data_IF_111440803418
#
_entry.id   IF_111440803418
#
_cell.length_a   1.000
_cell.length_b   1.000
_cell.length_c   1.000
_cell.angle_alpha   90.00
_cell.angle_beta   90.00
_cell.angle_gamma   90.00
#
_symmetry.space_group_name_H-M   'P 1'
#
loop_
_entity.id
_entity.type
_entity.pdbx_description
1 polymer ?
#
# COMPACT_ATOMS: atom_id res chain seq x y z
N UNK A 1 17.52 -10.83 20.80
CA UNK A 1 16.78 -11.50 19.66
C UNK A 1 17.22 -10.70 18.77
N UNK A 2 18.43 -11.34 17.20
CA UNK A 2 18.50 -10.87 16.53
C UNK A 2 17.89 -10.17 15.60
N UNK A 3 17.87 -8.93 14.65
CA UNK A 3 16.71 -8.71 13.48
C UNK A 3 16.20 -9.93 12.84
N UNK A 4 17.08 -10.66 12.53
CA UNK A 4 17.36 -11.29 11.70
C UNK A 4 16.28 -12.74 12.13
N UNK A 5 16.64 -13.07 13.53
CA UNK A 5 16.01 -14.05 14.25
C UNK A 5 14.97 -13.72 14.58
N UNK A 6 14.12 -12.57 14.32
CA UNK A 6 12.75 -11.77 14.77
C UNK A 6 11.84 -11.81 12.98
N UNK A 7 12.70 -11.71 12.02
CA UNK A 7 12.29 -11.94 10.98
C UNK A 7 11.97 -13.24 10.42
N UNK A 8 12.80 -14.51 10.85
CA UNK A 8 12.81 -15.74 11.14
C UNK A 8 11.27 -16.42 11.33
N UNK A 9 10.95 -15.77 12.90
CA UNK A 9 10.25 -16.10 13.36
C UNK A 9 8.66 -15.24 12.90
N UNK A 10 8.66 -14.20 11.86
CA UNK A 10 7.36 -14.04 11.78
C UNK A 10 7.43 -14.93 10.48
N UNK A 11 8.16 -14.65 9.98
CA UNK A 11 7.68 -15.85 8.59
C UNK A 11 6.93 -17.25 8.78
N UNK A 12 7.70 -17.83 10.06
CA UNK A 12 7.13 -19.03 10.76
C UNK A 12 5.87 -19.14 11.32
N UNK A 13 5.72 -17.83 11.81
CA UNK A 13 4.18 -17.39 12.50
C UNK A 13 3.28 -17.04 11.26
N UNK A 14 3.48 -16.58 9.94
CA UNK A 14 3.21 -16.74 8.79
C UNK A 14 2.50 -17.57 8.14
N UNK A 15 3.64 -19.11 7.95
CA UNK A 15 3.22 -20.01 7.66
C UNK A 15 2.16 -20.30 8.78
N UNK A 16 2.27 -20.81 9.89
CA UNK A 16 1.05 -21.34 10.64
C UNK A 16 -0.60 -20.60 10.58
N UNK A 17 -0.18 -19.53 10.34
CA UNK A 17 -1.49 -18.61 10.19
C UNK A 17 -1.73 -19.20 8.55
N UNK A 18 -1.81 -20.01 8.21
CA UNK A 18 -2.41 -20.08 6.46
C UNK A 18 -1.55 -19.50 6.05
N UNK A 19 -0.50 -18.56 5.71
CA UNK A 19 -0.14 -18.68 4.10
C UNK A 19 1.19 -19.25 3.90
N UNK A 20 0.26 -19.79 2.44
CA UNK A 20 0.95 -21.08 2.25
C UNK A 20 1.93 -21.23 0.73
N UNK A 21 1.92 -19.96 0.12
CA UNK A 21 2.08 -19.00 -1.54
C UNK A 21 4.11 -18.92 -1.14
N UNK A 22 4.81 -20.00 -1.15
CA UNK A 22 5.76 -19.50 -1.02
C UNK A 22 6.56 -18.09 -1.76
N UNK A 23 6.08 -17.68 -3.02
CA UNK A 23 6.71 -16.98 -3.73
C UNK A 23 6.00 -15.10 -2.38
N UNK A 24 5.18 -15.28 -1.69
CA UNK A 24 4.66 -14.43 -0.84
C UNK A 24 5.55 -14.04 -0.20
N UNK A 25 5.71 -15.72 0.32
CA UNK A 25 6.38 -15.91 1.77
C UNK A 25 8.57 -15.07 1.54
N UNK A 26 8.86 -15.77 0.02
CA UNK A 26 9.78 -15.26 -0.18
C UNK A 26 9.74 -13.68 -0.75
N UNK A 27 9.03 -12.97 -0.72
CA UNK A 27 9.10 -11.81 -1.03
C UNK A 27 9.08 -10.71 -0.07
N UNK A 28 8.15 -11.04 1.36
CA UNK A 28 8.47 -10.77 2.74
C UNK A 28 9.25 -10.51 3.20
N UNK A 29 10.31 -11.93 2.89
CA UNK A 29 11.43 -12.59 3.54
C UNK A 29 12.94 -11.48 2.69
N UNK A 30 12.48 -10.96 1.62
CA UNK A 30 13.26 -9.83 1.17
C UNK A 30 13.32 -8.81 1.06
N UNK A 31 12.29 -8.04 1.10
CA UNK A 31 11.95 -6.80 1.96
C UNK A 31 12.18 -6.42 2.97
N UNK A 32 12.83 -5.61 3.61
CA UNK A 32 13.55 -5.23 4.75
C UNK A 32 12.41 -4.41 5.55
N UNK A 33 11.27 -4.97 6.28
CA UNK A 33 10.05 -4.29 7.07
C UNK A 33 10.34 -3.05 7.86
N UNK A 34 12.04 -3.31 8.48
CA UNK A 34 12.59 -2.03 9.49
C UNK A 34 12.56 -0.44 8.14
N UNK A 35 12.96 -0.71 7.40
CA UNK A 35 13.34 0.05 6.52
C UNK A 35 12.04 1.29 6.04
N UNK A 36 10.92 0.58 6.29
CA UNK A 36 9.83 1.14 6.00
C UNK A 36 8.96 2.07 7.68
N UNK A 37 9.30 1.18 8.52
CA UNK A 37 8.93 1.49 10.13
C UNK A 37 9.34 2.67 10.93
N UNK A 38 8.65 3.93 11.35
CA UNK A 38 8.96 4.52 11.75
C UNK A 38 10.08 4.86 13.39
N UNK A 39 10.77 5.14 13.38
CA UNK A 39 12.32 5.22 15.03
C UNK A 39 11.87 4.62 15.58
N UNK A 40 10.59 5.71 16.56
CA UNK A 40 10.08 5.09 17.71
C UNK A 40 9.44 3.31 17.80
N UNK A 41 8.64 2.79 16.58
CA UNK A 41 8.48 1.54 16.47
C UNK A 41 9.64 0.62 16.26
N UNK A 42 11.09 0.86 15.92
CA UNK A 42 11.81 0.04 15.55
C UNK A 42 11.93 -1.37 15.92
N UNK A 43 11.76 -1.51 17.23
CA UNK A 43 11.63 -2.65 17.93
C UNK A 43 10.55 -3.76 17.62
N UNK A 44 9.35 -2.83 17.15
CA UNK A 44 8.40 -4.16 16.61
C UNK A 44 8.38 -3.85 14.87
N UNK A 45 9.18 -3.86 14.39
CA UNK A 45 9.55 -3.98 13.01
C UNK A 45 8.81 -5.31 12.19
N UNK A 46 8.93 -6.40 13.13
CA UNK A 46 8.72 -7.88 13.05
C UNK A 46 7.58 -8.26 13.47
N UNK A 47 7.40 -7.92 14.70
CA UNK A 47 5.95 -8.18 15.50
C UNK A 47 4.75 -8.03 14.31
N UNK A 48 4.01 -9.20 14.40
CA UNK A 48 2.67 -9.15 13.69
C UNK A 48 1.16 -8.04 13.78
N UNK A 49 1.54 -7.10 14.43
CA UNK A 49 0.70 -6.57 14.58
C UNK A 49 1.22 -4.71 13.35
N UNK A 50 0.15 -4.00 13.17
CA UNK A 50 -0.27 -2.56 12.54
C UNK A 50 0.97 -1.41 13.32
N UNK A 51 1.41 -0.95 12.48
CA UNK A 51 2.58 0.11 13.33
C UNK A 51 1.58 1.59 12.97
N UNK A 52 1.84 2.66 13.73
CA UNK A 52 1.18 4.18 13.11
C UNK A 52 2.31 4.72 11.92
N UNK A 53 1.90 5.43 11.12
CA UNK A 53 2.82 6.41 10.35
C UNK A 53 2.18 7.86 10.20
N UNK A 54 2.61 8.51 9.57
CA UNK A 54 2.61 9.95 9.01
C UNK A 54 0.86 10.13 8.76
N UNK A 55 0.66 10.92 8.74
CA UNK A 55 -0.97 11.65 8.07
C UNK A 55 -1.90 10.61 9.00
N UNK A 56 -1.61 10.26 10.31
CA UNK A 56 -2.55 9.15 10.68
C UNK A 56 -2.86 8.00 10.32
N UNK A 57 -1.91 7.82 8.79
CA UNK A 57 -1.86 6.03 8.85
C UNK A 57 -1.89 5.40 9.26
N UNK A 58 -1.57 3.88 8.58
CA UNK A 58 -0.83 2.77 9.39
C UNK A 58 -0.07 1.84 8.17
N UNK A 59 1.28 1.24 8.99
CA UNK A 59 2.05 0.33 8.13
C UNK A 59 1.18 -0.86 8.38
N UNK A 60 0.64 -1.15 7.56
CA UNK A 60 -0.36 -2.97 8.07
C UNK A 60 0.56 -3.98 8.18
N UNK A 61 -0.33 -4.69 9.57
CA UNK A 61 -0.12 -6.29 9.85
C UNK A 61 0.51 -6.92 9.00
N UNK A 62 1.73 -7.46 9.56
CA UNK A 62 2.46 -8.56 8.34
C UNK A 62 1.65 -9.71 8.03
N UNK A 63 0.47 -10.45 8.83
CA UNK A 63 -0.66 -11.17 8.45
C UNK A 63 -1.31 -10.78 7.46
N UNK A 64 -1.42 -9.31 7.66
CA UNK A 64 -3.08 -8.76 6.87
C UNK A 64 -2.23 -8.64 5.18
N UNK A 65 -1.01 -7.99 5.20
CA UNK A 65 0.00 -7.82 4.05
C UNK A 65 0.10 -9.04 2.91
N UNK A 66 0.53 -10.44 4.09
CA UNK A 66 0.97 -11.61 3.03
C UNK A 66 -0.66 -12.43 2.88
N UNK A 67 -1.67 -12.31 3.50
CA UNK A 67 -3.00 -12.72 2.97
C UNK A 67 -3.42 -12.08 2.28
N UNK A 68 -3.93 -10.54 2.05
CA UNK A 68 -3.96 -10.04 0.65
C UNK A 68 -2.98 -10.36 -0.65
N UNK A 69 -2.02 -10.31 -0.69
CA UNK A 69 -1.22 -10.38 -1.40
C UNK A 69 -1.15 -12.16 -1.70
N UNK A 70 -1.42 -12.89 -1.00
CA UNK A 70 -1.73 -14.39 -1.37
C UNK A 70 -2.92 -14.37 -2.07
N UNK A 71 -3.99 -13.74 -1.61
CA UNK A 71 -5.42 -13.75 -2.32
C UNK A 71 -5.36 -13.04 -3.55
N UNK A 72 -4.83 -12.06 -3.39
CA UNK A 72 -4.63 -10.95 -5.10
C UNK A 72 -3.66 -11.94 -6.03
N UNK A 73 -2.30 -13.16 -6.29
CA UNK A 73 -2.30 -13.63 -6.82
C UNK A 73 -1.47 -13.06 -7.41
N UNK A 74 -0.28 -12.24 -7.40
CA UNK A 74 0.60 -11.65 -8.09
C UNK A 74 1.78 -11.96 -8.63
N UNK A 75 2.02 -13.29 -8.15
CA UNK A 75 3.26 -13.83 -8.52
C UNK A 75 3.18 -14.05 -9.92
N UNK A 76 3.88 -13.49 -10.91
CA UNK A 76 4.21 -13.38 -12.46
C UNK A 76 3.53 -12.80 -13.02
N UNK A 77 2.65 -11.56 -12.77
CA UNK A 77 2.00 -10.89 -13.47
C UNK A 77 2.59 -9.85 -14.61
N UNK A 78 1.93 -9.14 -15.05
CA UNK A 78 2.74 -8.06 -16.03
C UNK A 78 2.71 -6.44 -15.36
N UNK A 79 1.31 -6.69 -14.36
CA UNK A 79 1.54 -5.26 -13.91
C UNK A 79 0.32 -5.58 -12.46
N UNK A 80 0.66 -4.63 -11.27
CA UNK A 80 -0.51 -4.33 -10.36
C UNK A 80 -0.96 -3.18 -10.35
N UNK A 81 -2.18 -2.58 -9.79
CA UNK A 81 -2.11 -1.38 -9.39
C UNK A 81 -2.68 -1.73 -7.56
N UNK A 82 -1.92 -0.84 -6.91
CA UNK A 82 -2.12 -0.87 -5.68
C UNK A 82 -2.65 0.94 -5.21
N UNK A 83 -3.72 0.71 -4.65
CA UNK A 83 -4.41 2.01 -3.88
C UNK A 83 -4.00 2.17 -2.61
N UNK A 84 -3.41 2.77 -2.06
CA UNK A 84 -2.52 3.25 -0.68
C UNK A 84 -1.39 2.52 -1.04
N UNK A 85 -0.42 3.39 -1.07
CA UNK A 85 0.86 3.62 -0.84
C UNK A 85 1.34 3.21 0.42
N UNK A 86 1.02 4.00 1.27
CA UNK A 86 0.92 4.43 2.66
C UNK A 86 2.73 4.35 3.26
N UNK A 87 3.77 3.91 3.89
CA UNK A 87 5.08 3.73 3.65
C UNK A 87 5.51 3.00 2.60
N UNK A 88 5.14 2.32 1.72
CA UNK A 88 5.82 1.79 0.41
C UNK A 88 6.23 0.64 0.90
N UNK A 89 5.30 -0.30 2.15
CA UNK A 89 5.86 -1.47 2.51
C UNK A 89 5.23 -2.93 1.77
N UNK A 90 3.58 -2.38 1.61
CA UNK A 90 3.02 -3.21 0.63
C UNK A 90 3.69 -2.96 -0.92
N UNK A 91 3.61 -1.91 -1.49
CA UNK A 91 4.32 -1.59 -3.11
C UNK A 91 5.58 -2.15 -2.64
N UNK A 92 6.63 -2.33 -2.03
CA UNK A 92 7.63 -3.35 -1.95
C UNK A 92 7.92 -4.29 -2.06
N UNK A 93 6.47 -5.29 -1.69
CA UNK A 93 6.39 -6.86 -1.47
C UNK A 93 5.86 -6.50 -3.12
N UNK A 94 4.92 -6.05 -2.92
CA UNK A 94 4.43 -6.64 -4.82
C UNK A 94 5.46 -6.70 -5.40
N UNK A 95 5.97 -5.52 -5.40
CA UNK A 95 7.89 -5.10 -6.49
C UNK A 95 8.38 -6.30 -6.74
N UNK A 96 8.46 -7.61 -5.42
CA UNK A 96 9.03 -8.87 -5.87
C UNK A 96 8.43 -9.58 -6.56
N UNK A 97 7.27 -9.47 -7.06
CA UNK A 97 6.41 -10.47 -7.34
C UNK A 97 5.93 -10.44 -8.90
N UNK A 98 5.64 -9.07 -9.05
CA UNK A 98 5.02 -8.67 -10.66
C UNK A 98 6.06 -7.75 -11.40
N UNK A 99 5.87 -7.71 -12.60
CA UNK A 99 6.68 -7.41 -13.84
C UNK A 99 6.95 -5.41 -13.08
N UNK A 100 5.58 -4.96 -13.19
CA UNK A 100 5.49 -3.34 -12.36
C UNK A 100 4.61 -3.39 -11.77
N UNK A 101 4.47 -2.34 -10.78
CA UNK A 101 3.82 -2.04 -9.33
C UNK A 101 3.06 -0.59 -10.15
N UNK A 102 1.86 -0.58 -10.06
CA UNK A 102 1.33 1.29 -10.27
C UNK A 102 0.73 1.28 -8.77
N UNK A 103 1.12 2.58 -8.01
CA UNK A 103 1.09 2.50 -6.96
C UNK A 103 0.19 3.76 -6.14
N UNK A 104 -1.07 4.20 -5.94
CA UNK A 104 -1.78 5.47 -5.98
C UNK A 104 -1.63 5.88 -4.76
N UNK A 105 -1.02 7.23 -4.05
CA UNK A 105 -1.38 7.72 -2.43
C UNK A 105 -2.21 8.97 -2.85
N UNK A 106 -3.23 9.22 -1.97
CA UNK A 106 -3.67 10.68 -1.76
C UNK A 106 -2.89 11.78 -1.17
N UNK A 107 -1.24 11.51 -0.24
CA UNK A 107 -0.55 12.21 0.72
C UNK A 107 0.63 12.64 0.04
N UNK A 108 0.86 13.47 -0.70
CA UNK A 108 2.49 13.72 -1.30
C UNK A 108 3.87 13.62 -0.42
N UNK A 109 3.17 13.45 0.87
CA UNK A 109 4.79 13.59 1.68
C UNK A 109 4.63 11.93 1.80
N UNK A 110 3.96 11.26 1.89
CA UNK A 110 4.09 9.55 2.15
C UNK A 110 4.49 8.96 0.95
N UNK A 111 4.07 9.67 -0.67
CA UNK A 111 4.65 9.51 -1.76
C UNK A 111 6.17 9.74 -1.61
N UNK A 112 6.70 11.09 -0.59
CA UNK A 112 7.97 11.38 -1.08
C UNK A 112 9.04 10.58 -0.17
N UNK A 113 8.57 10.23 0.78
CA UNK A 113 9.33 9.11 1.80
C UNK A 113 9.45 7.46 0.90
N UNK A 114 8.27 7.39 0.50
CA UNK A 114 8.38 5.70 0.02
C UNK A 114 9.20 5.98 -1.10
N UNK A 115 9.13 7.08 -2.06
CA UNK A 115 9.79 6.78 -3.33
C UNK A 115 11.41 7.20 -2.68
N UNK A 116 11.82 7.89 -1.76
CA UNK A 116 13.15 7.66 -0.79
C UNK A 116 13.37 6.35 -0.95
N UNK A 117 12.63 5.29 -0.02
CA UNK A 117 12.57 4.05 0.25
C UNK A 117 12.77 3.00 -0.95
N UNK A 118 12.10 3.35 -1.69
CA UNK A 118 12.15 2.56 -2.85
C UNK A 118 13.60 2.67 -3.61
N UNK A 119 14.11 4.00 -3.92
CA UNK A 119 15.38 4.56 -4.37
C UNK A 119 16.13 3.60 -3.63
N UNK A 120 16.12 3.13 -2.13
CA UNK A 120 17.38 2.87 -1.30
C UNK A 120 17.75 1.70 -1.44
N UNK A 121 16.17 1.03 -1.74
CA UNK A 121 16.20 -0.32 -2.05
C UNK A 121 16.14 -1.09 -3.69
N UNK A 122 16.38 0.04 -4.43
CA UNK A 122 16.50 -0.40 -5.62
C UNK A 122 15.43 -1.02 -6.21
N UNK A 123 14.44 -0.69 -5.87
CA UNK A 123 13.12 -1.11 -7.02
C UNK A 123 12.58 -0.02 -7.90
N UNK A 124 12.80 -0.50 -8.68
CA UNK A 124 13.01 0.24 -10.33
C UNK A 124 12.14 -0.35 -11.16
N UNK A 125 10.74 -0.74 -10.47
CA UNK A 125 9.64 -1.74 -11.04
C UNK A 125 8.10 -0.81 -10.35
N UNK A 126 8.65 0.25 -9.75
CA UNK A 126 7.42 0.70 -9.05
C UNK A 126 7.42 2.27 -9.68
N UNK A 127 6.00 2.63 -9.88
CA UNK A 127 5.66 3.94 -10.69
C UNK A 127 4.73 4.23 -10.04
N UNK A 128 4.84 5.03 -8.82
CA UNK A 128 4.00 5.75 -7.96
C UNK A 128 3.39 7.40 -8.18
N UNK A 129 2.26 7.75 -7.84
CA UNK A 129 1.47 8.85 -8.61
C UNK A 129 0.90 9.11 -7.09
N UNK A 130 1.02 10.79 -6.80
CA UNK A 130 -0.33 11.39 -5.91
C UNK A 130 -1.67 11.58 -6.74
N UNK A 131 -2.35 10.90 -6.25
CA UNK A 131 -3.61 11.14 -6.83
C UNK A 131 -5.07 10.39 -5.77
N UNK A 132 -6.08 10.64 -6.62
CA UNK A 132 -7.34 10.07 -5.68
C UNK A 132 -7.70 8.91 -5.49
N UNK A 133 -7.26 7.81 -4.94
CA UNK A 133 -7.34 6.07 -5.09
C UNK A 133 -8.73 5.60 -5.76
N UNK A 134 -9.59 7.01 -5.38
CA UNK A 134 -11.42 6.37 -5.49
C UNK A 134 -11.54 6.12 -7.48
N UNK A 135 -10.12 6.66 -7.64
CA UNK A 135 -10.65 6.60 -9.60
C UNK A 135 -9.44 5.81 -9.80
N UNK A 136 -9.36 4.94 -9.17
CA UNK A 136 -7.61 4.26 -9.82
C UNK A 136 -6.54 4.71 -10.43
N UNK A 137 -6.46 4.22 -11.79
CA UNK A 137 -5.70 4.80 -12.32
C UNK A 137 -5.58 4.36 -14.20
N UNK A 138 -7.21 4.90 -14.56
CA UNK A 138 -7.48 4.40 -15.84
C UNK A 138 -6.40 4.91 -17.33
N UNK A 139 -5.76 5.33 -17.00
CA UNK A 139 -4.84 5.63 -18.21
C UNK A 139 -3.86 4.50 -18.24
N UNK A 140 -3.34 3.32 -17.34
CA UNK A 140 -2.99 2.22 -17.39
C UNK A 140 -3.66 1.20 -17.13
N UNK A 141 -4.81 1.20 -16.85
CA UNK A 141 -5.94 0.46 -17.39
C UNK A 141 -5.87 -0.41 -18.39
N UNK A 142 -6.32 -2.00 -18.66
CA UNK A 142 -6.64 -2.62 -17.35
C UNK A 142 -5.77 -3.53 -17.15
N UNK A 143 -5.99 -3.71 -15.42
CA UNK A 143 -5.09 -4.37 -14.69
C UNK A 143 -5.39 -5.78 -14.60
N UNK A 144 -4.51 -6.98 -14.39
CA UNK A 144 -4.69 -8.02 -14.21
C UNK A 144 -5.30 -8.18 -12.74
N UNK A 145 -4.35 -7.56 -11.80
CA UNK A 145 -4.70 -7.39 -10.33
C UNK A 145 -4.84 -5.85 -9.63
N UNK A 146 -5.46 -5.77 -9.09
CA UNK A 146 -5.86 -4.84 -8.18
C UNK A 146 -5.86 -4.59 -6.69
N UNK A 147 -4.89 -4.26 -5.87
CA UNK A 147 -5.18 -4.29 -4.42
C UNK A 147 -5.62 -2.66 -3.58
N UNK A 148 -6.29 -3.02 -2.77
CA UNK A 148 -6.77 -1.33 -1.82
C UNK A 148 -6.32 -1.88 -0.44
N UNK A 149 -5.51 -0.79 0.08
CA UNK A 149 -5.27 -0.98 1.51
C UNK A 149 -6.01 -0.02 2.15
N UNK A 150 -6.86 0.61 2.07
CA UNK A 150 -7.63 1.01 2.58
C UNK A 150 -9.14 0.95 2.47
N UNK A 151 -10.25 1.08 3.18
CA UNK A 151 -11.29 1.25 3.61
C UNK A 151 -12.35 1.59 2.68
N UNK A 152 -13.08 1.55 1.36
CA UNK A 152 -14.24 2.02 1.48
C UNK A 152 -15.38 1.64 1.64
N UNK A 153 -16.58 2.40 1.74
CA UNK A 153 -17.71 1.61 2.51
C UNK A 153 -18.15 0.89 1.79
N UNK A 154 -18.00 0.62 0.61
CA UNK A 154 -18.68 -0.12 -0.82
C UNK A 154 -17.52 -0.13 -1.88
N UNK A 155 -17.74 -1.74 -2.39
CA UNK A 155 -16.60 -1.76 -3.58
C UNK A 155 -17.29 -0.54 -4.96
N UNK A 156 -15.68 -0.10 -5.14
CA UNK A 156 -16.10 0.86 -6.20
C UNK A 156 -15.85 0.82 -7.47
N UNK A 157 -16.82 0.78 -8.44
CA UNK A 157 -17.24 0.57 -9.54
C UNK A 157 -16.50 1.09 -10.67
N UNK A 158 -15.26 2.42 -10.41
CA UNK A 158 -14.33 2.80 -11.29
C UNK A 158 -13.10 1.67 -11.15
N UNK A 159 -12.73 0.55 -9.98
CA UNK A 159 -11.66 0.28 -9.80
C UNK A 159 -11.97 -1.20 -10.17
N UNK A 160 -13.35 -1.55 -10.46
CA UNK A 160 -13.75 -2.48 -11.04
C UNK A 160 -13.82 -2.50 -12.14
N UNK A 161 -14.12 -1.65 -13.27
CA UNK A 161 -13.84 -1.42 -14.74
C UNK A 161 -12.46 -1.27 -14.92
N UNK A 162 -11.98 -0.99 -13.85
CA UNK A 162 -10.25 -1.43 -14.63
C UNK A 162 -9.69 -2.26 -14.35
N UNK A 163 -10.40 -3.84 -13.88
CA UNK A 163 -9.49 -5.09 -14.08
C UNK A 163 -9.89 -5.59 -15.64
N UNK A 164 -8.75 -6.21 -15.91
CA UNK A 164 -8.76 -7.40 -16.82
C UNK A 164 -9.63 -8.39 -17.10
N UNK A 165 -9.85 -8.79 -17.90
CA UNK A 165 -10.74 -10.13 -17.95
C UNK A 165 -10.02 -11.13 -17.32
N UNK A 166 -10.77 -11.82 -16.40
CA UNK A 166 -9.89 -12.86 -15.08
C UNK A 166 -8.83 -12.10 -14.15
N UNK A 167 -9.71 -10.56 -14.20
CA UNK A 167 -8.55 -10.16 -13.27
C UNK A 167 -9.29 -10.07 -11.69
N UNK A 168 -8.27 -10.08 -10.76
CA UNK A 168 -8.81 -10.20 -9.33
C UNK A 168 -8.41 -8.73 -8.54
N UNK A 169 -9.65 -8.28 -7.80
CA UNK A 169 -9.12 -6.84 -6.71
C UNK A 169 -9.24 -7.72 -5.33
N UNK A 170 -8.76 -6.94 -4.61
CA UNK A 170 -8.32 -7.71 -3.48
C UNK A 170 -8.93 -6.24 -2.25
N UNK A 171 -9.52 -6.22 -1.64
CA UNK A 171 -10.28 -4.93 -1.08
C UNK A 171 -10.78 -5.17 0.48
N UNK A 172 -10.71 -4.34 1.33
CA UNK A 172 -11.47 -4.14 2.71
C UNK A 172 -12.49 -3.60 2.29
N UNK A 173 -13.43 -3.93 2.41
CA UNK A 173 -14.66 -3.21 2.36
C UNK A 173 -15.65 -3.04 3.78
N UNK A 174 -16.17 -1.26 3.89
CA UNK A 174 -17.35 -1.05 5.26
C UNK A 174 -16.71 -0.22 6.15
N UNK A 175 -17.30 0.50 6.84
CA UNK A 175 -17.19 1.93 7.93
C UNK A 175 -16.05 1.26 8.85
N UNK A 176 -15.46 2.36 9.01
CA UNK A 176 -14.45 2.36 10.54
C UNK A 176 -15.44 1.64 11.82
N UNK A 177 -15.97 2.78 12.02
CA UNK A 177 -17.00 2.20 12.93
C UNK A 177 -18.06 0.98 13.37
N UNK A 178 -17.97 -0.27 12.08
CA UNK A 178 -18.42 -1.33 12.17
C UNK A 178 -17.49 -2.86 11.42
N UNK A 179 -17.79 -3.29 11.68
CA UNK A 179 -17.10 -4.59 11.20
C UNK A 179 -16.42 -4.52 9.69
N UNK A 180 -15.26 -4.34 9.43
CA UNK A 180 -14.38 -4.38 7.68
C UNK A 180 -14.68 -6.05 7.27
N UNK A 181 -14.94 -6.29 6.08
CA UNK A 181 -14.60 -7.62 5.42
C UNK A 181 -13.32 -7.57 4.23
N UNK A 182 -12.27 -8.06 4.35
CA UNK A 182 -11.65 -8.43 3.03
C UNK A 182 -12.14 -9.19 1.84
N UNK A 183 -12.50 -8.63 0.92
CA UNK A 183 -13.11 -8.99 -0.25
C UNK A 183 -12.08 -9.54 -1.58
N UNK A 184 -12.49 -10.26 -1.91
CA UNK A 184 -12.08 -10.62 -3.13
C UNK A 184 -12.76 -10.83 -4.58
N UNK A 185 -12.72 -9.97 -4.93
CA UNK A 185 -13.78 -9.72 -6.63
C UNK A 185 -12.57 -10.18 -7.90
N UNK A 186 -13.36 -11.23 -8.59
CA UNK A 186 -12.62 -11.81 -9.99
C UNK A 186 -13.73 -11.36 -11.27
N UNK A 187 -13.50 -10.75 -12.15
CA UNK A 187 -13.81 -10.24 -13.11
C UNK A 187 -13.93 -11.35 -13.98
N UNK A 188 -15.27 -11.81 -14.48
CA UNK A 188 -15.62 -13.09 -15.65
C UNK A 188 -16.72 -12.29 -16.09
N UNK A 189 -15.98 -12.03 -17.71
CA UNK A 189 -17.22 -11.54 -18.56
C UNK A 189 -17.55 -10.12 -18.48
N UNK A 190 -18.74 -10.00 -17.88
CA UNK A 190 -19.34 -8.78 -17.77
C UNK A 190 -20.30 -9.14 -16.58
N UNK A 191 -19.74 -9.98 -15.44
CA UNK A 191 -19.85 -10.24 -13.68
C UNK A 191 -19.01 -10.33 -13.35
N UNK A 192 -19.31 -10.05 -11.49
CA UNK A 192 -17.98 -10.33 -11.21
C UNK A 192 -18.47 -11.49 -9.76
N UNK A 193 -17.62 -12.24 -9.67
CA UNK A 193 -17.53 -13.34 -8.42
C UNK A 193 -16.99 -12.87 -7.03
N UNK A 194 -17.52 -12.28 -6.42
CA UNK A 194 -16.94 -12.13 -4.72
C UNK A 194 -16.79 -13.72 -3.52
N UNK A 195 -15.58 -13.19 -3.03
CA UNK A 195 -15.52 -14.28 -2.31
C UNK A 195 -15.08 -13.23 -0.98
N UNK A 196 -15.86 -13.69 0.10
CA UNK A 196 -15.34 -13.24 1.39
C UNK A 196 -14.53 -13.70 2.52
N UNK A 197 -13.34 -13.08 2.57
CA UNK A 197 -12.00 -13.87 3.40
C UNK A 197 -12.19 -13.56 4.22
N UNK A 198 -12.74 -12.67 5.24
CA UNK A 198 -13.33 -12.71 6.45
C UNK A 198 -12.75 -11.32 7.10
N UNK A 199 -12.59 -11.26 8.44
CA UNK A 199 -12.56 -9.71 9.01
C UNK A 199 -11.47 -9.28 9.12
N UNK A 200 -11.36 -7.71 8.58
CA UNK A 200 -10.01 -6.62 8.64
C UNK A 200 -10.18 -5.57 9.26
N UNK A 201 -8.96 -4.76 9.56
CA UNK A 201 -9.35 -3.54 10.12
C UNK A 201 -8.35 -2.54 9.42
N UNK A 202 -8.88 -1.77 8.74
CA UNK A 202 -7.87 -0.63 7.49
C UNK A 202 -8.73 0.49 8.21
N UNK A 203 -7.43 2.25 7.45
CA UNK A 203 -8.38 3.30 7.33
C UNK A 203 -9.14 3.52 6.43
N UNK A 204 -10.05 4.44 6.51
CA UNK A 204 -11.25 4.57 5.47
C UNK A 204 -10.48 5.06 4.37
N UNK A 205 -9.99 4.28 3.05
CA UNK A 205 -10.93 5.06 1.67
C UNK A 205 -11.39 6.26 1.46
N UNK A 206 -10.73 7.53 1.24
CA UNK A 206 -11.65 9.08 1.63
C UNK A 206 -11.47 9.02 -0.11
N UNK A 207 -12.09 10.05 -0.48
CA UNK A 207 -11.97 10.58 -2.12
C UNK A 207 -11.33 11.66 -2.64
N UNK A 208 -11.04 12.47 -3.07
CA UNK A 208 -10.70 13.43 -3.16
C UNK A 208 -8.94 13.56 -2.75
N UNK A 209 -7.88 14.81 -3.39
CA UNK A 209 -7.21 14.87 -2.29
C UNK A 209 -7.14 15.82 -1.45
N UNK A 210 -6.42 15.83 -0.47
CA UNK A 210 -6.10 16.77 1.01
C UNK A 210 -6.14 18.18 0.38
N UNK A 211 -6.49 19.21 1.17
CA UNK A 211 -6.26 20.46 0.78
C UNK A 211 -4.52 20.81 1.16
N UNK A 212 -4.02 20.87 0.13
CA UNK A 212 -2.49 21.85 0.25
C UNK A 212 -2.75 22.75 1.37
N UNK A 213 -1.84 22.38 2.30
CA UNK A 213 -1.49 22.94 3.62
C UNK A 213 -0.98 24.59 2.94
N UNK A 214 -1.35 25.70 3.08
CA UNK A 214 -0.82 27.16 2.40
C UNK A 214 0.96 26.71 2.84
N UNK A 215 1.26 27.21 1.50
CA UNK A 215 2.80 27.20 1.63
C UNK A 215 3.00 28.19 2.58
N UNK A 216 4.00 28.15 3.65
CA UNK A 216 4.29 28.57 4.19
C UNK A 216 5.11 29.96 3.87
N UNK A 217 4.72 31.49 4.46
CA UNK A 217 4.61 32.70 3.79
C UNK A 217 6.17 33.02 3.45
N UNK A 218 6.78 33.13 2.37
CA UNK A 218 8.11 33.41 1.90
C UNK A 218 8.66 34.62 2.92
N UNK A 219 9.35 33.62 3.49
CA UNK A 219 10.19 34.74 4.57
C UNK A 219 11.58 35.61 4.32
N UNK A 220 10.71 36.31 4.04
CA UNK A 220 11.56 37.48 3.61
C UNK A 220 12.78 37.87 4.46
N UNK A 221 13.82 37.97 4.49
CA UNK A 221 15.00 38.47 4.76
C UNK A 221 15.69 39.96 5.40
N UNK A 222 15.05 40.58 6.02
CA UNK A 222 16.02 41.83 5.72
C UNK A 222 17.15 42.23 5.74
N UNK A 223 18.23 42.07 4.44
CA UNK A 223 19.44 42.23 4.63
C UNK A 223 20.48 43.63 4.85
N UNK A 224 19.54 44.27 5.00
CA UNK A 224 20.28 46.12 5.33
C UNK A 224 20.17 46.94 4.31
N UNK A 225 20.59 47.83 3.72
CA UNK A 225 20.40 48.86 3.20
C UNK A 225 20.38 49.16 2.00
N UNK A 226 20.77 47.71 1.34
CA UNK A 226 20.90 47.34 -0.18
C UNK A 226 19.39 46.80 -0.53
N UNK A 227 18.73 46.35 0.38
CA UNK A 227 17.66 45.32 -0.45
C UNK A 227 17.23 44.18 0.50
N UNK A 228 15.94 43.79 -0.03
CA UNK A 228 15.22 42.48 0.86
C UNK A 228 15.31 40.97 -0.26
N UNK A 229 15.94 40.03 0.25
CA UNK A 229 16.13 38.38 -0.73
C UNK A 229 15.70 37.85 -0.25
N UNK A 230 14.88 36.74 -0.80
CA UNK A 230 14.05 35.65 -0.75
C UNK A 230 15.46 34.37 0.37
N UNK A 231 14.38 34.25 1.01
CA UNK A 231 15.52 33.07 2.05
C UNK A 231 15.02 31.46 1.94
#
# INVERSE_FOLDING_TARGET
MTLAARKIRLLMELRRNGITDTAVLRAIEQVPREAFVPAPFMDQAYENLALPIERGQTLSQPQVVARMTQALGAAGVGKVLEVGTGSGYQTAVLSRLCRRVYSVERYRELIGDAERRFRALRLHNVVPKVGDGWNGWPEQAPFPRIIVTAAPPDVQGSLVDQLAEGGVLVVPVGRRSRRQELLRLTRKNDTVVEETLGPVRFVPLISGLPEEAPKPAATIRYSGPTGWSLA
#
